data_IF_809788338685
#
_entry.id   IF_809788338685
#
_cell.length_a   1.000
_cell.length_b   1.000
_cell.length_c   1.000
_cell.angle_alpha   90.00
_cell.angle_beta   90.00
_cell.angle_gamma   90.00
#
_symmetry.space_group_name_H-M   'P 1'
#
loop_
_entity.id
_entity.type
_entity.pdbx_description
1 polymer ?
#
# COMPACT_ATOMS: atom_id res chain seq x y z
N UNK A 1 -28.85 -24.29 -18.34
CA UNK A 1 -27.78 -23.72 -19.20
C UNK A 1 -27.28 -21.90 -18.50
N UNK A 2 -26.01 -21.87 -17.95
CA UNK A 2 -25.78 -20.61 -17.50
C UNK A 2 -26.03 -19.28 -18.48
N UNK A 3 -26.44 -18.26 -17.58
CA UNK A 3 -25.88 -16.85 -18.39
C UNK A 3 -24.65 -16.64 -18.99
N UNK A 4 -24.29 -15.83 -19.78
CA UNK A 4 -23.10 -15.65 -20.05
C UNK A 4 -22.79 -14.10 -19.44
N UNK A 5 -24.02 -13.32 -18.70
CA UNK A 5 -24.09 -12.39 -17.94
C UNK A 5 -25.11 -12.62 -17.00
N UNK A 6 -24.79 -12.00 -15.61
CA UNK A 6 -25.87 -12.03 -14.69
C UNK A 6 -27.33 -11.30 -14.81
N UNK A 7 -28.47 -11.39 -15.40
CA UNK A 7 -29.40 -11.00 -15.71
C UNK A 7 -30.84 -11.19 -15.72
N UNK A 8 -31.44 -10.78 -14.92
CA UNK A 8 -32.83 -11.02 -14.14
C UNK A 8 -33.71 -11.38 -15.19
N UNK A 9 -33.60 -10.58 -16.57
CA UNK A 9 -34.57 -11.29 -17.90
C UNK A 9 -33.89 -11.61 -18.73
N UNK A 10 -33.08 -13.00 -19.16
CA UNK A 10 -32.17 -13.20 -19.59
C UNK A 10 -32.65 -13.80 -21.29
N UNK A 11 -32.37 -13.51 -22.39
CA UNK A 11 -32.98 -13.44 -23.83
C UNK A 11 -32.19 -14.86 -24.14
N UNK A 12 -32.49 -15.90 -25.14
CA UNK A 12 -31.59 -16.77 -25.41
C UNK A 12 -30.71 -16.61 -25.78
N UNK A 13 -30.02 -15.46 -26.56
CA UNK A 13 -29.03 -15.35 -26.71
C UNK A 13 -27.69 -14.97 -25.78
N UNK A 14 -28.37 -14.75 -24.89
CA UNK A 14 -27.69 -14.32 -23.01
C UNK A 14 -27.14 -15.70 -22.77
N UNK A 15 -27.73 -16.68 -22.56
CA UNK A 15 -27.48 -18.32 -22.45
C UNK A 15 -26.56 -19.27 -22.84
N UNK A 16 -25.65 -19.70 -22.48
CA UNK A 16 -24.71 -21.23 -22.97
C UNK A 16 -25.51 -22.18 -23.88
N UNK A 17 -25.10 -22.52 -24.68
CA UNK A 17 -25.76 -23.43 -25.86
C UNK A 17 -25.88 -24.87 -25.15
N UNK A 18 -24.74 -25.59 -23.89
CA UNK A 18 -24.83 -26.50 -23.59
C UNK A 18 -25.20 -26.07 -22.25
N UNK A 19 -25.97 -27.32 -21.85
CA UNK A 19 -25.89 -26.99 -20.06
C UNK A 19 -26.31 -28.62 -19.98
N UNK A 20 -26.86 -28.86 -18.67
CA UNK A 20 -26.83 -29.88 -17.96
C UNK A 20 -28.36 -30.45 -17.38
N UNK A 21 -29.14 -31.12 -18.44
CA UNK A 21 -30.15 -31.76 -17.65
C UNK A 21 -30.18 -32.17 -16.29
N UNK A 22 -31.21 -31.63 -15.48
CA UNK A 22 -31.44 -31.48 -14.28
C UNK A 22 -32.44 -32.59 -13.54
N UNK A 23 -32.67 -33.29 -12.25
CA UNK A 23 -33.64 -33.65 -11.55
C UNK A 23 -34.23 -33.10 -10.71
N UNK A 24 -34.87 -32.66 -10.71
CA UNK A 24 -35.15 -31.78 -9.09
C UNK A 24 -36.25 -33.09 -8.26
N UNK A 25 -35.14 -32.94 -7.06
CA UNK A 25 -35.16 -34.24 -5.95
C UNK A 25 -35.91 -33.55 -5.30
N UNK A 26 -35.68 -32.44 -4.32
CA UNK A 26 -36.77 -31.42 -3.49
C UNK A 26 -37.13 -30.13 -3.62
N UNK A 27 -37.86 -29.48 -3.33
CA UNK A 27 -38.07 -28.34 -3.03
C UNK A 27 -39.19 -27.73 -1.82
N UNK A 28 -38.11 -26.61 -1.25
CA UNK A 28 -38.36 -26.03 -0.29
C UNK A 28 -39.03 -24.75 -0.37
N UNK A 29 -39.90 -24.09 0.12
CA UNK A 29 -40.54 -22.80 0.10
C UNK A 29 -39.90 -22.08 1.41
N UNK A 30 -39.02 -20.99 1.07
CA UNK A 30 -38.59 -20.16 2.24
C UNK A 30 -38.73 -18.69 2.04
N UNK A 31 -39.10 -18.03 2.46
CA UNK A 31 -39.64 -16.40 2.72
C UNK A 31 -38.48 -15.54 1.76
N UNK A 32 -39.37 -15.57 0.66
CA UNK A 32 -38.41 -14.58 -0.33
C UNK A 32 -38.46 -15.49 -1.82
N UNK A 33 -38.45 -16.82 -1.78
CA UNK A 33 -38.43 -17.83 -2.57
C UNK A 33 -38.47 -19.29 -2.63
N UNK A 34 -37.86 -19.81 -3.43
CA UNK A 34 -38.04 -21.44 -3.36
C UNK A 34 -36.32 -21.72 -3.49
N UNK A 35 -36.30 -22.76 -2.74
CA UNK A 35 -34.55 -23.37 -2.70
C UNK A 35 -34.87 -25.07 -3.13
N UNK A 36 -34.27 -25.01 -4.69
CA UNK A 36 -34.52 -26.53 -5.00
C UNK A 36 -33.35 -27.01 -4.60
N UNK A 37 -33.04 -28.49 -4.22
CA UNK A 37 -32.24 -29.73 -4.42
C UNK A 37 -32.41 -30.18 -6.06
N UNK A 38 -31.52 -29.50 -6.53
CA UNK A 38 -31.53 -31.14 -7.89
C UNK A 38 -30.10 -31.75 -8.26
N UNK A 39 -30.26 -32.78 -8.87
CA UNK A 39 -29.04 -33.44 -9.14
C UNK A 39 -29.01 -33.42 -10.77
N UNK A 40 -27.74 -33.21 -11.40
CA UNK A 40 -27.24 -33.42 -12.69
C UNK A 40 -27.41 -34.62 -13.07
N UNK A 41 -27.77 -34.88 -14.46
CA UNK A 41 -27.87 -36.39 -15.13
C UNK A 41 -27.11 -36.29 -16.46
N UNK A 42 -27.10 -35.42 -17.23
CA UNK A 42 -26.83 -35.79 -18.60
C UNK A 42 -26.89 -34.24 -18.73
N UNK A 43 -25.86 -34.39 -20.27
CA UNK A 43 -24.76 -32.46 -20.94
C UNK A 43 -26.50 -32.80 -22.19
N UNK A 44 -26.53 -31.62 -22.38
CA UNK A 44 -27.41 -31.48 -23.65
C UNK A 44 -27.25 -30.18 -23.87
N UNK A 45 -27.15 -30.20 -25.45
CA UNK A 45 -27.29 -28.58 -26.43
C UNK A 45 -28.84 -28.22 -26.41
N UNK A 46 -28.77 -26.87 -25.89
CA UNK A 46 -30.08 -25.87 -26.78
C UNK A 46 -30.03 -25.94 -27.63
N UNK A 47 -30.87 -26.47 -28.86
CA UNK A 47 -31.29 -25.91 -30.18
C UNK A 47 -31.82 -25.05 -30.28
N UNK A 48 -33.00 -24.43 -29.91
CA UNK A 48 -33.67 -23.50 -29.76
C UNK A 48 -34.73 -23.19 -28.82
N UNK A 49 -35.17 -22.08 -28.42
CA UNK A 49 -35.81 -21.09 -27.41
C UNK A 49 -37.14 -21.21 -27.68
N UNK A 50 -38.02 -21.30 -26.64
CA UNK A 50 -39.38 -20.93 -26.87
C UNK A 50 -40.08 -20.44 -25.44
N UNK A 51 -40.81 -19.40 -25.89
CA UNK A 51 -41.41 -18.70 -24.96
C UNK A 51 -42.61 -19.48 -23.91
N UNK A 52 -42.60 -19.87 -23.14
CA UNK A 52 -43.64 -21.08 -22.39
C UNK A 52 -44.34 -20.49 -21.42
N UNK A 53 -45.62 -19.52 -22.19
CA UNK A 53 -46.40 -18.62 -20.63
C UNK A 53 -45.77 -17.85 -20.92
N UNK A 54 -45.70 -16.88 -19.14
CA UNK A 54 -45.70 -15.79 -18.79
C UNK A 54 -43.86 -15.79 -18.55
N UNK A 55 -43.22 -16.44 -18.16
CA UNK A 55 -41.84 -16.78 -17.61
C UNK A 55 -41.11 -17.75 -17.54
N UNK A 56 -41.65 -18.41 -18.52
CA UNK A 56 -40.44 -19.80 -18.38
C UNK A 56 -40.16 -19.97 -20.16
N UNK A 57 -38.63 -20.45 -20.28
CA UNK A 57 -38.26 -20.63 -21.46
C UNK A 57 -38.43 -22.38 -21.87
N UNK A 58 -38.68 -22.77 -22.94
CA UNK A 58 -38.59 -24.24 -23.12
C UNK A 58 -37.43 -24.64 -24.59
N UNK A 59 -36.57 -25.27 -23.91
CA UNK A 59 -35.88 -25.58 -24.86
C UNK A 59 -35.92 -26.78 -25.59
N UNK A 60 -35.57 -26.59 -27.02
CA UNK A 60 -35.55 -28.03 -28.01
C UNK A 60 -33.81 -28.58 -27.86
N UNK A 61 -34.18 -29.88 -26.95
CA UNK A 61 -32.48 -30.32 -26.29
C UNK A 61 -31.92 -31.26 -27.34
N UNK A 62 -30.81 -31.09 -28.23
CA UNK A 62 -30.05 -32.50 -28.24
C UNK A 62 -29.10 -33.23 -27.69
N UNK A 63 -29.46 -34.20 -27.57
CA UNK A 63 -28.33 -35.35 -26.07
C UNK A 63 -26.76 -35.57 -26.47
N UNK A 64 -26.19 -35.09 -25.76
CA UNK A 64 -24.55 -35.05 -25.56
C UNK A 64 -24.26 -36.07 -25.02
N UNK A 65 -24.18 -37.05 -25.83
CA UNK A 65 -22.97 -38.19 -25.39
C UNK A 65 -21.61 -38.26 -24.60
N UNK A 66 -21.44 -38.78 -23.70
CA UNK A 66 -20.38 -38.40 -23.13
C UNK A 66 -18.98 -39.22 -24.46
N UNK A 67 -17.83 -38.94 -24.29
CA UNK A 67 -17.13 -39.68 -25.02
C UNK A 67 -16.17 -40.76 -23.67
N UNK A 68 -16.39 -41.92 -23.16
CA UNK A 68 -15.78 -42.48 -22.61
C UNK A 68 -14.32 -42.74 -23.52
N UNK A 69 -13.24 -42.80 -22.49
CA UNK A 69 -11.82 -43.32 -23.19
C UNK A 69 -12.28 -45.13 -23.62
N UNK A 70 -11.68 -44.84 -24.66
CA UNK A 70 -11.75 -46.15 -25.70
C UNK A 70 -11.18 -47.47 -25.37
N UNK A 71 -10.08 -47.30 -23.96
CA UNK A 71 -8.95 -48.12 -23.63
C UNK A 71 -8.90 -48.24 -21.48
N UNK A 72 -10.14 -48.37 -20.90
CA UNK A 72 -9.76 -47.70 -19.58
C UNK A 72 -8.88 -48.26 -18.79
N UNK A 73 -7.86 -49.61 -19.56
CA UNK A 73 -6.77 -50.11 -18.77
C UNK A 73 -5.86 -49.85 -19.38
N UNK A 74 -5.64 -48.76 -20.27
CA UNK A 74 -4.65 -47.85 -20.96
C UNK A 74 -3.75 -47.31 -19.48
N UNK A 75 -2.63 -47.70 -19.46
CA UNK A 75 -1.55 -46.79 -18.22
C UNK A 75 -1.66 -45.36 -17.75
N UNK A 76 -1.90 -44.97 -18.88
CA UNK A 76 -1.69 -43.02 -18.95
C UNK A 76 -3.02 -42.49 -18.20
N UNK A 77 -4.06 -43.11 -19.06
CA UNK A 77 -5.55 -42.66 -18.58
C UNK A 77 -5.80 -43.30 -17.14
N UNK A 78 -5.14 -44.66 -16.48
CA UNK A 78 -5.13 -44.32 -15.23
C UNK A 78 -4.20 -44.13 -13.80
N UNK A 79 -2.78 -43.34 -14.98
CA UNK A 79 -2.21 -42.85 -14.02
C UNK A 79 -3.09 -41.47 -13.82
N UNK A 80 -3.29 -40.47 -15.16
CA UNK A 80 -4.18 -39.36 -15.01
C UNK A 80 -5.26 -39.45 -13.64
N UNK A 81 -6.31 -40.57 -14.14
CA UNK A 81 -7.42 -40.77 -12.96
C UNK A 81 -6.87 -40.83 -11.60
N UNK A 82 -6.05 -41.02 -11.51
CA UNK A 82 -5.13 -41.40 -10.17
C UNK A 82 -4.57 -40.10 -9.48
N UNK A 83 -3.68 -39.11 -10.26
CA UNK A 83 -3.31 -37.93 -10.09
C UNK A 83 -4.22 -37.17 -9.65
N UNK A 84 -5.38 -37.24 -10.97
CA UNK A 84 -6.92 -36.01 -10.36
C UNK A 84 -7.47 -36.26 -9.09
N UNK A 85 -7.27 -37.43 -8.70
CA UNK A 85 -7.79 -37.89 -7.65
C UNK A 85 -7.17 -37.33 -6.11
N UNK A 86 -5.44 -37.26 -5.92
CA UNK A 86 -4.73 -37.31 -5.17
C UNK A 86 -4.69 -35.59 -5.19
N UNK A 87 -4.59 -34.96 -6.23
CA UNK A 87 -4.50 -33.06 -6.09
C UNK A 87 -5.90 -32.91 -6.10
N UNK A 88 -6.86 -33.22 -6.21
CA UNK A 88 -8.13 -32.67 -5.79
C UNK A 88 -8.13 -33.32 -4.47
N UNK A 89 -8.18 -34.19 -3.66
CA UNK A 89 -8.29 -35.11 -2.00
C UNK A 89 -6.82 -33.68 -1.10
N UNK A 90 -5.91 -33.43 -2.30
CA UNK A 90 -5.40 -32.33 -1.36
C UNK A 90 -5.25 -30.78 -1.22
N UNK A 91 -6.06 -30.82 -2.20
CA UNK A 91 -7.32 -29.23 -2.58
C UNK A 91 -7.88 -29.15 -1.33
N UNK A 92 -8.85 -30.47 -1.69
CA UNK A 92 -10.01 -30.48 -0.53
C UNK A 92 -9.73 -30.51 1.05
N UNK A 93 -8.24 -30.48 1.44
CA UNK A 93 -7.64 -30.95 2.52
C UNK A 93 -7.08 -29.17 2.79
N UNK A 94 -6.48 -28.52 1.68
CA UNK A 94 -6.10 -27.40 2.18
C UNK A 94 -7.24 -26.26 2.10
N UNK A 95 -8.32 -26.70 1.65
CA UNK A 95 -9.35 -25.61 1.54
C UNK A 95 -10.29 -26.17 3.00
N UNK A 96 -9.44 -27.42 3.82
CA UNK A 96 -10.23 -27.91 5.24
C UNK A 96 -11.65 -27.99 5.12
N UNK A 97 -11.38 -28.98 4.35
CA UNK A 97 -12.90 -30.26 3.96
C UNK A 97 -12.52 -31.29 4.99
N UNK A 98 -13.72 -32.31 5.96
CA UNK A 98 -13.30 -32.91 6.60
C UNK A 98 -12.95 -34.14 6.26
N UNK A 99 -12.28 -35.50 6.84
CA UNK A 99 -11.31 -36.12 5.83
C UNK A 99 -12.18 -37.19 5.88
N UNK A 100 -13.27 -37.71 6.71
CA UNK A 100 -14.54 -38.17 6.15
C UNK A 100 -15.22 -37.88 5.27
N UNK A 101 -15.61 -36.77 4.96
CA UNK A 101 -16.42 -36.06 4.05
C UNK A 101 -15.66 -36.24 2.87
N UNK A 102 -14.25 -35.77 2.75
CA UNK A 102 -13.55 -35.47 1.49
C UNK A 102 -13.42 -37.04 1.05
N UNK A 103 -13.52 -38.54 1.66
CA UNK A 103 -13.02 -39.48 1.16
C UNK A 103 -14.37 -40.27 0.95
N UNK A 104 -15.82 -39.58 1.60
CA UNK A 104 -16.61 -39.83 0.94
C UNK A 104 -16.94 -39.26 -0.47
N UNK A 105 -16.67 -38.56 -0.60
CA UNK A 105 -17.06 -37.20 -1.54
C UNK A 105 -16.11 -38.25 -3.13
N UNK A 106 -15.00 -38.40 -2.41
CA UNK A 106 -13.70 -39.02 -3.79
C UNK A 106 -13.95 -40.47 -4.18
N UNK A 107 -14.41 -41.70 -3.28
CA UNK A 107 -14.89 -42.64 -2.92
C UNK A 107 -16.45 -43.20 -3.24
N UNK A 108 -17.08 -41.78 -4.05
CA UNK A 108 -18.35 -42.17 -3.87
C UNK A 108 -18.46 -42.59 -5.54
N UNK A 109 -17.77 -41.78 -6.34
CA UNK A 109 -17.77 -41.49 -7.98
C UNK A 109 -16.97 -42.50 -8.29
N UNK A 110 -17.13 -43.55 -9.10
CA UNK A 110 -16.32 -44.45 -9.42
C UNK A 110 -15.84 -44.01 -11.10
N UNK A 111 -16.40 -43.68 -11.53
CA UNK A 111 -16.30 -43.45 -13.18
C UNK A 111 -15.49 -41.90 -13.17
N UNK A 112 -14.53 -41.95 -14.20
CA UNK A 112 -13.26 -41.38 -14.04
C UNK A 112 -13.72 -39.86 -14.53
N UNK A 113 -14.87 -39.62 -15.69
CA UNK A 113 -15.55 -38.65 -16.60
C UNK A 113 -16.22 -38.00 -15.62
N UNK A 114 -17.14 -38.47 -14.41
CA UNK A 114 -18.18 -38.05 -13.66
C UNK A 114 -17.28 -37.78 -12.28
N UNK A 115 -16.20 -38.15 -12.24
CA UNK A 115 -15.43 -37.65 -10.73
C UNK A 115 -14.69 -36.40 -11.38
N UNK A 116 -14.26 -36.10 -12.87
CA UNK A 116 -13.61 -34.58 -13.40
C UNK A 116 -15.06 -33.91 -13.36
N UNK A 117 -16.10 -34.13 -13.57
CA UNK A 117 -17.41 -33.01 -13.18
C UNK A 117 -17.89 -32.56 -11.88
N UNK A 118 -17.19 -33.92 -10.85
CA UNK A 118 -17.45 -33.34 -9.44
C UNK A 118 -16.72 -32.55 -8.72
N UNK A 119 -14.84 -32.81 -9.66
CA UNK A 119 -14.04 -31.75 -8.76
C UNK A 119 -14.49 -30.39 -10.19
N UNK A 120 -14.79 -29.84 -10.64
CA UNK A 120 -14.98 -28.93 -11.71
C UNK A 120 -16.00 -28.63 -10.71
N UNK A 121 -17.21 -28.72 -10.16
CA UNK A 121 -18.16 -28.50 -9.11
C UNK A 121 -17.39 -27.49 -8.12
N UNK A 122 -16.16 -27.78 -7.59
CA UNK A 122 -16.00 -27.63 -6.34
C UNK A 122 -14.70 -26.45 -6.37
N UNK A 123 -14.33 -26.72 -7.91
CA UNK A 123 -13.65 -25.45 -8.18
C UNK A 123 -13.97 -24.71 -8.13
N UNK A 124 -13.62 -23.13 -7.87
CA UNK A 124 -13.73 -21.97 -7.75
C UNK A 124 -13.10 -21.01 -9.33
N UNK A 125 -13.95 -20.91 -10.27
CA UNK A 125 -13.38 -21.10 -11.61
C UNK A 125 -14.79 -19.94 -11.97
N UNK A 126 -14.53 -19.25 -12.41
CA UNK A 126 -15.44 -18.26 -13.60
C UNK A 126 -16.26 -18.82 -14.14
N UNK A 127 -17.39 -18.27 -14.40
CA UNK A 127 -18.59 -19.07 -15.22
C UNK A 127 -18.35 -19.66 -16.31
N UNK A 128 -17.30 -18.73 -17.54
CA UNK A 128 -16.10 -19.07 -19.15
C UNK A 128 -16.13 -20.12 -18.77
N UNK A 129 -15.13 -20.56 -17.60
CA UNK A 129 -14.00 -21.70 -17.45
C UNK A 129 -14.94 -22.88 -17.44
N UNK A 130 -15.99 -22.97 -15.73
CA UNK A 130 -16.71 -23.62 -16.01
C UNK A 130 -17.46 -24.55 -16.72
N UNK A 131 -18.56 -23.71 -18.24
CA UNK A 131 -18.68 -24.09 -19.22
C UNK A 131 -17.67 -24.46 -20.44
N UNK A 132 -16.72 -23.89 -20.09
CA UNK A 132 -15.61 -24.73 -21.51
C UNK A 132 -15.10 -25.97 -20.96
N UNK A 133 -15.16 -26.50 -19.56
CA UNK A 133 -15.11 -28.13 -18.84
C UNK A 133 -16.39 -28.74 -19.56
N UNK A 134 -18.01 -28.21 -19.28
CA UNK A 134 -18.76 -28.87 -19.24
C UNK A 134 -19.42 -28.99 -20.52
N UNK A 135 -18.09 -28.39 -21.66
CA UNK A 135 -18.44 -28.72 -23.44
C UNK A 135 -17.78 -29.09 -23.73
N UNK A 136 -16.10 -29.95 -22.92
CA UNK A 136 -15.83 -31.04 -22.93
C UNK A 136 -16.13 -32.40 -22.84
N UNK A 137 -16.53 -33.29 -23.94
CA UNK A 137 -17.19 -34.36 -24.26
C UNK A 137 -16.47 -35.31 -23.75
N UNK A 138 -14.75 -35.41 -23.96
CA UNK A 138 -13.80 -36.11 -23.97
C UNK A 138 -13.74 -36.40 -22.58
N UNK A 139 -13.87 -37.65 -22.37
CA UNK A 139 -13.48 -37.50 -20.38
C UNK A 139 -12.14 -37.67 -19.97
N UNK A 140 -11.06 -38.00 -21.18
CA UNK A 140 -9.37 -37.65 -20.87
C UNK A 140 -9.23 -36.49 -21.24
N UNK A 141 -10.21 -35.80 -21.88
CA UNK A 141 -9.25 -34.90 -22.26
C UNK A 141 -9.65 -33.64 -20.94
N UNK A 142 -11.50 -34.02 -20.54
CA UNK A 142 -11.62 -33.31 -19.22
C UNK A 142 -10.84 -33.33 -18.04
N UNK A 143 -10.71 -34.60 -18.18
CA UNK A 143 -10.02 -35.07 -16.93
C UNK A 143 -8.52 -34.27 -16.71
N UNK A 144 -7.74 -33.84 -17.83
CA UNK A 144 -6.54 -33.26 -17.77
C UNK A 144 -6.74 -31.59 -17.73
N UNK A 145 -7.82 -31.06 -18.37
CA UNK A 145 -7.99 -29.70 -18.21
C UNK A 145 -8.76 -29.42 -16.30
N UNK A 146 -9.03 -30.31 -16.08
CA UNK A 146 -9.80 -30.38 -14.64
C UNK A 146 -8.51 -30.63 -13.57
N UNK A 147 -7.55 -31.55 -14.34
CA UNK A 147 -6.20 -31.55 -13.35
C UNK A 147 -5.30 -30.27 -13.35
N UNK A 148 -5.19 -29.61 -14.52
CA UNK A 148 -4.59 -28.33 -14.86
C UNK A 148 -5.60 -27.25 -14.15
N UNK A 149 -6.37 -27.24 -13.95
CA UNK A 149 -7.53 -26.17 -12.85
C UNK A 149 -7.27 -26.41 -11.52
N UNK A 150 -6.97 -27.96 -10.84
CA UNK A 150 -6.41 -28.36 -9.50
C UNK A 150 -5.46 -27.86 -9.28
N UNK A 151 -3.95 -27.65 -10.37
CA UNK A 151 -3.19 -27.30 -10.00
C UNK A 151 -2.63 -26.05 -10.16
N UNK A 152 -3.70 -25.60 -10.68
CA UNK A 152 -3.81 -24.04 -10.68
C UNK A 152 -4.20 -23.12 -9.55
N UNK A 153 -5.11 -23.51 -8.84
CA UNK A 153 -5.63 -23.34 -7.80
C UNK A 153 -4.68 -23.95 -6.63
N UNK A 154 -4.09 -24.79 -6.33
CA UNK A 154 -2.98 -25.31 -4.90
C UNK A 154 -1.64 -24.29 -5.38
N UNK A 155 -1.44 -23.78 -6.57
CA UNK A 155 -0.50 -23.08 -6.42
C UNK A 155 -0.77 -21.69 -6.35
N UNK A 156 -2.26 -21.11 -6.14
CA UNK A 156 -2.59 -20.19 -5.76
C UNK A 156 -2.70 -19.93 -4.30
N UNK A 157 -2.78 -20.89 -3.43
CA UNK A 157 -2.85 -21.47 -2.14
C UNK A 157 -1.36 -21.16 -1.62
N UNK A 158 -0.52 -21.99 -2.29
CA UNK A 158 0.84 -21.84 -1.94
C UNK A 158 1.56 -20.35 -1.86
N UNK A 159 1.27 -19.53 -2.83
CA UNK A 159 1.42 -17.95 -3.07
C UNK A 159 0.78 -17.14 -1.65
N UNK A 160 -0.26 -17.72 -1.48
CA UNK A 160 -1.00 -17.30 -0.23
C UNK A 160 -0.26 -17.87 0.71
N UNK A 161 -0.09 -18.71 1.41
CA UNK A 161 0.67 -19.03 2.57
C UNK A 161 1.77 -18.35 2.13
N UNK A 162 2.61 -18.49 1.03
CA UNK A 162 4.16 -17.51 1.25
C UNK A 162 3.94 -15.93 1.71
N UNK A 163 2.97 -15.12 0.90
CA UNK A 163 2.56 -14.24 1.57
C UNK A 163 2.35 -14.17 2.77
N UNK A 164 1.49 -14.41 3.55
CA UNK A 164 0.86 -14.93 4.82
C UNK A 164 2.13 -14.52 5.98
N UNK A 165 3.19 -15.76 5.28
CA UNK A 165 4.85 -16.26 6.37
C UNK A 165 5.18 -14.90 6.14
N UNK A 166 5.37 -14.48 4.79
CA UNK A 166 6.35 -13.02 5.04
C UNK A 166 5.63 -11.81 5.86
N UNK A 167 4.17 -11.68 5.75
CA UNK A 167 3.81 -10.44 6.37
C UNK A 167 3.83 -10.90 7.77
N UNK A 168 3.56 -11.85 8.34
CA UNK A 168 3.79 -12.01 9.44
C UNK A 168 5.79 -11.92 10.03
N UNK A 169 6.06 -12.32 9.37
CA UNK A 169 7.72 -12.24 9.57
C UNK A 169 7.92 -10.59 9.92
N UNK A 170 7.60 -10.13 8.65
CA UNK A 170 7.80 -8.39 9.02
C UNK A 170 6.79 -7.45 10.41
N UNK A 171 5.70 -8.53 10.24
CA UNK A 171 4.89 -8.00 11.61
C UNK A 171 6.02 -8.44 13.15
N UNK A 172 6.11 -9.19 12.92
CA UNK A 172 7.23 -9.79 14.03
C UNK A 172 8.70 -8.70 14.12
N UNK A 173 9.18 -8.66 13.21
CA UNK A 173 10.33 -7.60 13.36
C UNK A 173 10.05 -6.23 13.65
N UNK A 174 8.72 -5.73 13.46
CA UNK A 174 8.04 -4.43 13.68
C UNK A 174 7.60 -4.74 15.12
N UNK A 175 7.17 -5.51 15.42
CA UNK A 175 7.05 -5.79 16.94
C UNK A 175 8.45 -5.90 18.32
N UNK A 176 9.53 -6.80 16.96
CA UNK A 176 10.53 -6.99 18.16
C UNK A 176 10.94 -5.29 18.40
N UNK A 177 11.26 -4.68 17.21
CA UNK A 177 11.98 -3.20 17.20
C UNK A 177 11.41 -2.57 17.71
N UNK A 178 9.89 -2.24 17.86
CA UNK A 178 8.66 -1.34 19.02
C UNK A 178 9.08 -1.78 19.93
N UNK A 179 9.43 -3.03 20.54
CA UNK A 179 9.60 -3.31 21.95
C UNK A 179 11.34 -3.14 22.52
N UNK A 180 12.27 -3.22 21.53
CA UNK A 180 13.51 -2.93 21.78
C UNK A 180 13.98 -1.07 21.97
N UNK A 181 12.96 0.09 20.94
CA UNK A 181 12.59 0.85 21.47
C UNK A 181 12.01 1.38 22.29
N UNK A 182 11.15 0.73 23.18
CA UNK A 182 10.34 1.16 24.30
C UNK A 182 11.63 0.95 25.60
N UNK A 183 12.30 -0.27 25.35
CA UNK A 183 13.28 -0.60 26.43
C UNK A 183 14.34 0.46 26.12
N UNK A 184 14.42 0.72 25.50
CA UNK A 184 16.24 1.73 25.30
C UNK A 184 15.99 3.12 26.09
N UNK A 185 14.25 3.36 25.28
CA UNK A 185 13.49 4.77 26.18
C UNK A 185 14.05 4.68 27.54
N UNK A 186 13.08 3.39 28.63
CA UNK A 186 13.00 2.84 29.77
C UNK A 186 14.53 3.41 30.56
N UNK A 187 15.38 2.62 29.74
CA UNK A 187 16.84 2.81 30.30
C UNK A 187 17.33 3.86 30.28
N UNK A 188 17.55 4.95 29.29
CA UNK A 188 17.38 6.04 29.28
C UNK A 188 16.78 7.07 30.23
N UNK A 189 15.65 7.09 30.31
CA UNK A 189 15.04 7.46 31.72
C UNK A 189 15.28 7.06 32.80
N UNK A 190 15.93 5.84 33.25
CA UNK A 190 16.23 5.40 34.35
C UNK A 190 17.97 6.12 34.48
N UNK A 191 18.59 6.12 33.51
CA UNK A 191 20.14 6.48 33.38
C UNK A 191 20.02 8.14 33.50
N UNK A 192 18.79 8.91 33.73
CA UNK A 192 18.47 10.34 33.75
C UNK A 192 18.76 11.39 32.81
N UNK A 193 19.01 10.85 31.62
CA UNK A 193 19.20 11.56 30.38
C UNK A 193 18.29 12.55 29.81
N UNK A 194 17.02 12.51 30.81
CA UNK A 194 15.57 13.55 29.61
C UNK A 194 15.96 14.88 30.11
N UNK A 195 16.87 15.47 30.72
CA UNK A 195 17.24 16.82 30.66
C UNK A 195 18.00 17.30 29.37
N UNK A 196 18.72 16.50 28.70
CA UNK A 196 19.56 16.38 27.83
C UNK A 196 18.65 16.91 26.35
N UNK A 197 18.32 16.34 26.12
CA UNK A 197 16.92 16.26 24.60
C UNK A 197 16.46 17.58 24.86
N UNK A 198 15.82 18.11 25.83
CA UNK A 198 14.92 19.26 25.84
C UNK A 198 15.84 20.40 25.05
N UNK A 199 17.05 20.60 25.57
CA UNK A 199 18.20 21.60 25.57
C UNK A 199 18.35 21.46 23.83
N UNK A 200 18.06 20.36 23.15
CA UNK A 200 18.40 20.34 21.56
C UNK A 200 16.98 20.83 20.59
N UNK A 201 16.00 20.29 21.34
CA UNK A 201 14.90 20.97 20.57
C UNK A 201 14.62 22.24 21.02
N UNK A 202 15.00 23.06 22.06
CA UNK A 202 14.85 24.39 22.29
C UNK A 202 15.61 25.51 21.46
N UNK A 203 17.32 24.97 20.98
CA UNK A 203 17.77 25.40 19.86
C UNK A 203 17.82 25.47 18.52
N UNK A 204 16.76 24.06 18.23
CA UNK A 204 15.87 24.07 16.97
C UNK A 204 15.23 24.93 16.74
N UNK A 205 14.03 25.02 17.49
CA UNK A 205 13.36 25.63 17.91
C UNK A 205 13.58 27.80 17.20
N UNK A 206 14.85 27.57 18.07
CA UNK A 206 15.32 28.99 17.84
C UNK A 206 15.96 29.41 16.62
N UNK A 207 16.81 28.46 15.98
CA UNK A 207 17.35 28.44 15.07
C UNK A 207 16.08 29.15 13.87
N UNK A 208 15.45 27.83 13.97
CA UNK A 208 13.91 28.47 12.96
C UNK A 208 13.38 29.70 13.08
N UNK A 209 13.57 30.18 14.14
CA UNK A 209 12.98 31.81 14.37
C UNK A 209 14.16 32.55 13.63
N UNK A 210 15.06 32.47 12.83
CA UNK A 210 15.93 33.42 13.12
C UNK A 210 15.79 34.11 11.37
N UNK A 211 15.50 34.56 10.83
CA UNK A 211 15.83 34.81 9.44
C UNK A 211 16.92 35.36 8.72
N UNK A 212 17.54 34.23 8.62
CA UNK A 212 18.65 34.00 7.71
C UNK A 212 18.92 33.81 6.50
N UNK A 213 20.12 34.52 5.84
CA UNK A 213 20.39 33.97 4.49
C UNK A 213 20.81 32.83 4.01
N UNK A 214 20.33 32.08 3.16
CA UNK A 214 20.73 30.82 2.43
C UNK A 214 21.86 30.43 2.99
N UNK A 215 23.17 30.94 3.11
CA UNK A 215 24.58 30.27 2.89
C UNK A 215 24.49 30.56 4.81
N UNK A 216 24.30 31.29 5.56
CA UNK A 216 24.22 31.49 6.69
C UNK A 216 23.22 29.98 7.51
N UNK A 217 22.07 30.10 6.97
CA UNK A 217 20.99 29.11 7.21
C UNK A 217 21.53 27.50 7.26
N UNK A 218 22.41 27.22 6.03
CA UNK A 218 23.17 25.85 5.79
C UNK A 218 24.11 25.65 6.43
N UNK A 219 24.67 26.77 7.05
CA UNK A 219 25.93 25.91 8.35
C UNK A 219 25.18 25.94 9.29
N UNK A 220 24.42 26.82 9.97
CA UNK A 220 23.49 26.51 11.26
C UNK A 220 22.96 25.04 11.20
N UNK A 221 22.16 24.52 10.00
CA UNK A 221 21.77 23.38 10.10
C UNK A 221 22.43 22.09 9.84
N UNK A 222 23.80 22.62 9.34
CA UNK A 222 24.72 21.20 9.40
C UNK A 222 25.21 21.21 11.14
N UNK A 223 25.63 22.63 11.59
CA UNK A 223 26.24 22.02 13.01
C UNK A 223 24.89 21.69 14.13
N UNK A 224 23.53 22.06 13.40
CA UNK A 224 22.55 21.18 14.16
C UNK A 224 22.34 20.16 14.22
N UNK A 225 22.67 19.59 13.21
CA UNK A 225 22.83 18.25 13.00
C UNK A 225 23.69 16.93 13.04
N UNK A 226 24.76 18.20 13.31
CA UNK A 226 25.66 17.50 13.93
C UNK A 226 25.75 17.52 15.48
N UNK A 227 24.92 18.33 16.51
CA UNK A 227 24.74 18.05 17.49
C UNK A 227 24.00 17.01 18.00
N UNK A 228 22.90 16.75 16.81
CA UNK A 228 22.43 15.61 17.19
C UNK A 228 22.75 14.51 17.37
N UNK A 229 23.32 14.39 16.36
CA UNK A 229 24.20 12.89 16.49
C UNK A 229 25.91 12.60 17.05
N UNK A 230 26.02 13.88 17.85
CA UNK A 230 27.14 13.88 18.67
C UNK A 230 26.78 13.18 20.07
N UNK A 231 27.33 12.47 21.00
CA UNK A 231 27.34 12.51 22.24
C UNK A 231 27.19 13.58 23.31
N UNK A 232 26.02 13.70 24.27
CA UNK A 232 26.59 15.01 25.20
C UNK A 232 27.95 14.72 25.75
N UNK A 233 27.95 13.52 26.41
CA UNK A 233 29.87 13.42 26.76
C UNK A 233 30.58 13.91 26.00
N UNK A 234 30.82 14.24 25.07
CA UNK A 234 31.89 14.54 24.04
C UNK A 234 32.22 15.62 24.16
N UNK A 235 33.39 16.30 24.38
CA UNK A 235 33.99 17.67 24.44
C UNK A 235 33.58 18.41 23.45
N UNK A 236 32.91 17.75 22.08
CA UNK A 236 32.67 18.55 20.96
C UNK A 236 31.63 18.93 20.81
N UNK A 237 30.65 18.55 22.12
CA UNK A 237 28.78 18.41 22.02
C UNK A 237 29.47 20.36 22.67
N UNK A 238 29.25 20.46 23.83
CA UNK A 238 29.44 21.67 24.16
C UNK A 238 30.09 22.56 23.27
N UNK A 239 30.64 22.37 22.63
CA UNK A 239 31.59 23.41 21.97
C UNK A 239 30.78 23.45 20.76
N UNK A 240 29.75 22.99 19.89
CA UNK A 240 28.77 23.17 18.88
C UNK A 240 27.61 23.78 19.33
N UNK A 241 27.47 23.43 20.80
CA UNK A 241 25.48 23.72 21.50
C UNK A 241 26.07 25.57 21.66
N UNK A 242 27.35 25.94 21.64
CA UNK A 242 28.04 26.96 22.49
C UNK A 242 28.16 28.01 21.31
N UNK A 243 28.22 27.62 20.35
CA UNK A 243 28.26 28.18 18.93
C UNK A 243 26.61 28.19 18.73
N UNK A 244 25.78 27.50 18.40
CA UNK A 244 24.55 27.41 18.22
C UNK A 244 23.94 28.67 19.04
N UNK A 245 23.90 28.70 20.57
CA UNK A 245 23.57 29.86 21.19
C UNK A 245 24.18 31.19 20.85
N UNK A 246 25.31 31.16 20.74
CA UNK A 246 25.68 32.75 20.28
C UNK A 246 24.76 33.12 19.11
N UNK A 247 25.07 32.20 18.16
CA UNK A 247 24.47 32.48 16.36
C UNK A 247 22.78 32.90 16.96
N UNK A 248 22.20 32.55 17.44
CA UNK A 248 20.41 32.54 18.14
C UNK A 248 20.21 33.78 18.80
N UNK A 249 21.52 34.15 19.63
CA UNK A 249 21.57 35.34 20.67
C UNK A 249 21.49 36.87 19.58
N UNK A 250 22.60 36.68 18.72
CA UNK A 250 23.33 37.50 17.67
C UNK A 250 21.76 38.38 17.22
N UNK A 251 21.49 40.05 17.14
CA UNK A 251 20.37 40.77 15.97
C UNK A 251 20.29 40.25 14.94
N UNK A 252 20.51 39.52 13.86
CA UNK A 252 20.27 39.35 12.81
C UNK A 252 19.24 40.34 12.17
N UNK A 253 19.63 41.05 10.89
CA UNK A 253 19.06 41.61 10.19
C UNK A 253 18.60 43.09 11.45
N UNK A 254 18.92 43.29 12.44
CA UNK A 254 18.53 44.25 12.96
C UNK A 254 20.18 45.38 13.21
N UNK A 255 20.02 46.55 12.42
CA UNK A 255 20.70 47.67 12.11
C UNK A 255 20.27 48.95 12.99
N UNK A 256 20.93 49.88 13.98
CA UNK A 256 20.74 51.06 14.67
C UNK A 256 20.22 52.16 13.01
N UNK A 257 19.38 52.71 13.29
CA UNK A 257 19.49 53.80 12.07
C UNK A 257 20.70 55.40 12.48
N UNK A 258 21.90 54.97 11.47
CA UNK A 258 22.55 55.85 11.51
C UNK A 258 22.20 57.33 11.29
N UNK A 259 22.16 58.20 12.79
CA UNK A 259 21.66 59.61 12.95
C UNK A 259 22.74 60.87 12.75
N UNK A 260 23.22 61.23 11.70
CA UNK A 260 23.93 62.30 12.01
C UNK A 260 24.34 63.79 11.64
N UNK A 261 23.97 64.02 13.10
CA UNK A 261 23.49 65.55 13.46
C UNK A 261 25.01 66.34 13.59
N UNK A 262 25.41 66.93 13.05
CA UNK A 262 26.51 67.98 12.95
C UNK A 262 26.67 68.79 13.96
N UNK A 263 25.91 69.17 14.36
CA UNK A 263 25.80 70.50 15.40
C UNK A 263 25.65 69.84 17.15
N UNK A 264 24.69 68.70 17.13
CA UNK A 264 24.93 67.76 18.37
C UNK A 264 26.33 67.28 18.66
N UNK A 265 27.35 66.80 16.81
CA UNK A 265 28.66 66.16 17.19
C UNK A 265 29.27 66.63 17.74
N UNK A 266 29.37 68.45 17.02
CA UNK A 266 30.09 69.18 17.92
C UNK A 266 29.57 69.42 18.95
N UNK A 267 29.07 69.85 19.85
CA UNK A 267 28.24 69.88 20.77
C UNK A 267 29.23 68.84 22.19
N UNK A 268 28.84 67.46 21.77
CA UNK A 268 29.47 66.04 22.66
C UNK A 268 30.84 65.97 22.54
N UNK A 269 31.59 66.18 21.37
CA UNK A 269 33.01 66.43 21.48
C UNK A 269 33.89 67.26 21.88
N UNK A 270 32.85 68.91 22.41
CA UNK A 270 33.26 69.49 22.35
C UNK A 270 33.43 69.65 24.61
N UNK A 271 31.97 68.93 24.70
CA UNK A 271 31.43 68.48 26.39
C UNK A 271 32.63 67.45 26.78
N UNK A 272 32.62 66.39 26.44
CA UNK A 272 33.11 65.17 26.43
C UNK A 272 34.81 65.51 26.24
N UNK A 273 35.17 66.37 24.89
CA UNK A 273 36.60 65.87 24.86
C UNK A 273 37.56 67.43 24.98
N UNK A 274 38.39 68.12 25.96
CA UNK A 274 39.09 69.22 26.09
C UNK A 274 39.94 69.54 25.39
N UNK A 275 39.95 69.91 24.33
CA UNK A 275 40.86 70.29 23.34
C UNK A 275 41.40 69.51 22.06
N UNK A 276 42.26 69.14 21.24
CA UNK A 276 42.38 68.25 20.09
C UNK A 276 41.16 69.10 19.03
N UNK A 277 41.20 70.45 18.82
CA UNK A 277 40.65 70.90 17.83
C UNK A 277 40.86 70.46 15.94
N UNK A 278 42.34 69.99 16.26
CA UNK A 278 42.79 69.32 14.72
C UNK A 278 42.05 67.87 14.31
N UNK A 279 41.66 67.23 15.66
CA UNK A 279 40.84 65.71 15.70
C UNK A 279 39.73 66.24 15.34
N UNK A 280 38.91 67.18 16.08
CA UNK A 280 37.55 67.15 16.17
C UNK A 280 37.40 67.65 15.06
N UNK A 281 37.90 68.44 14.24
CA UNK A 281 37.53 69.25 13.07
C UNK A 281 37.62 67.99 12.13
N UNK A 282 38.73 66.55 11.65
CA UNK A 282 38.49 66.01 11.22
C UNK A 282 37.53 64.81 11.38
N UNK A 283 37.07 64.46 12.91
CA UNK A 283 36.00 63.74 12.76
C UNK A 283 34.33 64.49 12.16
N UNK A 284 34.23 65.53 12.79
CA UNK A 284 33.13 66.44 11.90
C UNK A 284 33.35 66.75 10.48
N UNK A 285 34.55 66.59 9.88
CA UNK A 285 34.56 66.76 8.04
C UNK A 285 34.08 65.31 8.11
N UNK A 286 34.53 63.93 8.84
CA UNK A 286 34.43 62.66 7.98
C UNK A 286 32.99 62.41 8.24
N UNK A 287 32.06 63.15 9.63
CA UNK A 287 30.70 63.18 9.87
C UNK A 287 29.95 63.96 8.56
N UNK A 288 30.69 65.15 7.93
CA UNK A 288 29.97 66.26 7.33
C UNK A 288 30.00 65.95 5.43
N UNK A 289 30.95 64.87 5.34
CA UNK A 289 31.18 64.15 3.93
C UNK A 289 30.11 62.90 4.34
N UNK A 290 30.22 62.13 5.13
CA UNK A 290 29.27 61.31 5.32
C UNK A 290 27.26 61.83 4.94
N UNK A 291 27.09 62.81 5.83
CA UNK A 291 26.07 63.14 5.73
C UNK A 291 26.11 64.04 4.42
N UNK A 292 26.77 64.55 3.72
CA UNK A 292 26.97 64.70 1.90
C UNK A 292 26.21 63.37 1.29
N UNK A 293 26.95 62.48 1.73
CA UNK A 293 27.17 61.78 0.80
C UNK A 293 25.21 60.87 1.34
N UNK A 294 24.71 60.71 2.32
CA UNK A 294 23.65 60.09 2.61
C UNK A 294 22.45 60.96 1.74
N UNK A 295 22.71 62.53 2.04
CA UNK A 295 21.78 63.53 1.69
C UNK A 295 22.08 63.22 -0.30
N UNK A 296 23.21 63.18 -0.68
CA UNK A 296 22.90 62.72 -2.37
C UNK A 296 22.72 61.26 -2.60
N UNK A 297 22.52 60.30 -1.90
CA UNK A 297 21.57 58.94 -2.10
C UNK A 297 20.06 59.19 -2.05
N UNK A 298 19.72 60.16 -0.94
CA UNK A 298 18.05 60.08 -0.56
C UNK A 298 17.46 60.93 -2.23
N UNK A 299 18.91 62.33 -2.52
CA UNK A 299 18.16 62.69 -3.62
C UNK A 299 18.01 62.10 -4.73
N UNK A 300 18.95 61.21 -4.90
CA UNK A 300 19.00 60.22 -6.22
C UNK A 300 17.50 59.46 -6.23
N UNK A 301 17.35 58.87 -4.98
CA UNK A 301 16.05 57.96 -4.86
C UNK A 301 15.04 58.36 -4.82
N UNK A 302 14.50 60.05 -4.86
CA UNK A 302 13.93 60.94 -4.97
C UNK A 302 13.44 61.34 -6.61
N UNK A 303 14.61 61.30 -7.43
CA UNK A 303 14.89 61.89 -9.02
C UNK A 303 14.32 60.79 -9.82
N UNK A 304 14.10 59.34 -9.12
CA UNK A 304 14.09 58.12 -10.29
C UNK A 304 12.41 57.92 -10.48
N UNK A 305 11.71 58.41 -9.54
CA UNK A 305 9.57 58.64 -9.32
C UNK A 305 9.18 59.74 -10.36
N UNK A 306 9.60 60.07 -11.18
CA UNK A 306 8.45 61.02 -12.29
C UNK A 306 8.96 60.36 -14.16
#
# INVERSE_FOLDING_TARGET
>A
VAQKENVDDPVPDMLYKVGTVVRIIQTHRVRGGVQLLVQGEERAQAVSYEAEGEGMLRAVLLEMERQVSQNPEDPVFQALNYELRERAAELGTRRGVPADALNHLIQGVDEPGAFADLVSFYLELETEDKQALLEILDDEQRMREALVAVERELARLDAQEEIQARVQEELGERQREMLLREQLKQIQRELGDEDERDDVEELRERVVALKLEEEQQAEVERELKRLERTSPQSAEYQVIRTFLEWVTELPWNTRSEDKIDLALSTEILDEDHYGLEDVKDRVLEFLAVRKLQLDRSEDSEDGAGD
#
